data_IF_370083902300
#
_entry.id   IF_370083902300
#
_cell.length_a   1.000
_cell.length_b   1.000
_cell.length_c   1.000
_cell.angle_alpha   90.00
_cell.angle_beta   90.00
_cell.angle_gamma   90.00
#
_symmetry.space_group_name_H-M   'P 1'
#
loop_
_entity.id
_entity.type
_entity.pdbx_description
1 polymer ?
#
# COMPACT_ATOMS: atom_id res chain seq x y z
N UNK A 1 13.17 10.72 4.51
CA UNK A 1 12.10 11.35 4.14
C UNK A 1 12.77 12.51 2.61
N UNK A 2 14.14 12.31 2.87
CA UNK A 2 15.11 13.38 1.54
C UNK A 2 14.95 12.55 0.52
N UNK A 3 16.08 11.66 1.09
CA UNK A 3 16.49 10.12 0.12
C UNK A 3 15.53 9.57 -0.69
N UNK A 4 14.37 9.37 0.02
CA UNK A 4 13.36 7.96 -0.43
C UNK A 4 11.94 8.97 -1.42
N UNK A 5 11.88 10.55 -0.84
CA UNK A 5 10.61 11.24 -1.02
C UNK A 5 9.08 10.51 -0.64
N UNK A 6 9.49 10.13 0.78
CA UNK A 6 8.13 9.73 1.25
C UNK A 6 8.07 10.32 2.40
N UNK A 7 6.80 10.42 3.00
CA UNK A 7 6.77 10.96 4.26
C UNK A 7 6.97 10.19 5.57
N UNK A 8 7.79 10.47 6.36
CA UNK A 8 7.67 9.51 7.78
C UNK A 8 6.78 9.32 8.61
N UNK A 9 5.57 10.33 8.71
CA UNK A 9 4.10 9.58 9.01
C UNK A 9 3.95 9.07 8.08
N UNK A 10 3.90 8.94 7.38
CA UNK A 10 3.39 7.65 6.08
C UNK A 10 3.66 6.10 7.09
N UNK A 11 4.99 5.99 6.87
CA UNK A 11 5.96 4.95 7.12
C UNK A 11 5.57 4.63 8.57
N UNK A 12 5.27 5.45 9.34
CA UNK A 12 5.25 5.29 11.12
C UNK A 12 3.48 4.99 10.94
N UNK A 13 2.58 5.66 10.32
CA UNK A 13 1.16 4.81 10.40
C UNK A 13 1.13 3.45 10.00
N UNK A 14 1.64 3.04 8.56
CA UNK A 14 1.98 1.72 8.33
C UNK A 14 2.49 0.50 9.17
N UNK A 15 3.59 1.14 9.79
CA UNK A 15 4.11 0.34 10.80
C UNK A 15 2.92 0.27 11.94
N UNK A 16 2.74 0.89 12.22
CA UNK A 16 1.57 1.11 13.33
C UNK A 16 0.39 0.18 12.96
N UNK A 17 -0.34 0.01 11.72
CA UNK A 17 -0.98 -0.64 11.00
C UNK A 17 -0.85 -2.22 11.00
N UNK A 18 0.23 -2.55 10.34
CA UNK A 18 0.97 -3.54 10.22
C UNK A 18 1.14 -4.32 10.79
N UNK A 19 1.64 -3.97 12.29
CA UNK A 19 2.97 -4.72 13.45
C UNK A 19 2.34 -4.20 14.65
N UNK A 20 1.43 -2.80 14.45
CA UNK A 20 1.10 -2.04 15.96
C UNK A 20 2.60 -1.52 16.61
N UNK A 21 3.27 -1.14 15.93
CA UNK A 21 4.71 -0.42 15.91
C UNK A 21 5.69 -1.26 16.70
N UNK A 22 5.58 -2.72 15.88
CA UNK A 22 6.62 -3.73 16.06
C UNK A 22 6.29 -4.56 17.34
N UNK A 23 5.23 -4.38 17.77
CA UNK A 23 4.80 -5.43 18.60
C UNK A 23 3.99 -6.91 18.77
N UNK A 24 3.72 -6.82 17.41
CA UNK A 24 2.75 -7.73 16.50
C UNK A 24 3.36 -8.18 15.45
N UNK A 25 5.08 -9.20 15.48
CA UNK A 25 5.50 -9.38 14.35
C UNK A 25 5.60 -10.62 13.20
N UNK A 26 4.29 -11.58 14.22
CA UNK A 26 3.81 -12.68 14.30
C UNK A 26 5.44 -13.60 14.42
N UNK A 27 4.83 -15.13 14.75
CA UNK A 27 5.62 -16.15 15.56
C UNK A 27 5.33 -17.61 14.61
N UNK A 28 4.83 -17.02 13.67
CA UNK A 28 4.89 -18.03 12.77
C UNK A 28 6.36 -18.81 11.96
N UNK A 29 6.65 -20.06 11.77
CA UNK A 29 8.58 -20.22 11.07
C UNK A 29 7.59 -20.01 9.36
N UNK A 30 8.93 -19.09 8.84
CA UNK A 30 8.35 -18.57 7.24
C UNK A 30 8.73 -19.67 6.37
N UNK A 31 9.38 -20.40 6.99
CA UNK A 31 9.77 -21.28 6.05
C UNK A 31 8.19 -22.40 5.66
N UNK A 32 8.42 -23.13 6.94
CA UNK A 32 7.30 -23.90 7.52
C UNK A 32 5.78 -23.11 6.87
N UNK A 33 5.84 -21.99 6.74
CA UNK A 33 4.17 -21.48 6.63
C UNK A 33 3.99 -21.29 5.28
N UNK A 34 5.18 -20.90 4.33
CA UNK A 34 5.21 -20.78 2.90
C UNK A 34 5.04 -22.31 2.27
N UNK A 35 5.83 -23.22 2.64
CA UNK A 35 6.20 -25.21 2.24
C UNK A 35 4.67 -25.01 2.52
N UNK A 36 3.96 -25.16 3.94
CA UNK A 36 2.53 -25.84 3.87
C UNK A 36 1.06 -24.72 3.05
N UNK A 37 1.34 -23.86 2.69
CA UNK A 37 0.54 -23.05 1.81
C UNK A 37 1.15 -23.22 0.57
N UNK A 38 2.30 -23.81 -0.38
CA UNK A 38 2.68 -24.19 -1.22
C UNK A 38 1.65 -25.72 -1.64
N UNK A 39 1.32 -26.36 -0.82
CA UNK A 39 0.11 -27.67 -1.25
C UNK A 39 -1.05 -26.83 -1.49
N UNK A 40 -1.99 -25.74 -0.96
CA UNK A 40 -2.77 -25.36 -0.71
C UNK A 40 -3.28 -25.01 -2.54
N UNK A 41 -4.02 -25.91 -3.49
CA UNK A 41 -4.10 -25.83 -4.61
C UNK A 41 -4.44 -24.04 -5.07
N UNK A 42 -5.53 -23.48 -4.35
CA UNK A 42 -6.21 -22.41 -4.47
C UNK A 42 -5.38 -21.31 -4.85
N UNK A 43 -4.04 -20.91 -4.34
CA UNK A 43 -2.69 -20.27 -4.74
C UNK A 43 -1.19 -20.84 -4.42
N UNK A 44 -0.87 -22.32 -4.73
CA UNK A 44 0.09 -22.95 -4.70
C UNK A 44 1.10 -22.44 -5.70
N UNK A 45 1.19 -21.89 -6.76
CA UNK A 45 2.06 -21.33 -7.47
C UNK A 45 2.49 -19.78 -6.67
N UNK A 46 1.50 -18.81 -6.79
CA UNK A 46 1.88 -17.91 -5.78
C UNK A 46 2.93 -18.57 -4.65
N UNK A 47 2.55 -18.98 -3.74
CA UNK A 47 3.43 -19.49 -2.28
C UNK A 47 4.70 -20.29 -2.57
N UNK A 48 4.77 -21.08 -3.57
CA UNK A 48 5.89 -21.77 -4.14
C UNK A 48 7.02 -20.70 -4.58
N UNK A 49 6.48 -19.54 -5.33
CA UNK A 49 7.36 -19.12 -5.87
C UNK A 49 8.24 -18.01 -4.90
N UNK A 50 6.95 -17.40 -3.71
CA UNK A 50 7.45 -16.39 -2.70
C UNK A 50 8.46 -17.44 -1.44
N UNK A 51 8.58 -18.51 -1.32
CA UNK A 51 9.30 -19.66 -0.99
C UNK A 51 10.38 -20.02 -1.66
N UNK A 52 10.88 -20.05 -2.93
CA UNK A 52 12.10 -20.21 -3.26
C UNK A 52 12.96 -19.21 -3.85
N UNK A 53 11.73 -17.65 -3.54
CA UNK A 53 12.25 -16.49 -3.25
C UNK A 53 13.31 -16.42 -2.18
N UNK A 54 12.07 -16.69 -0.88
CA UNK A 54 12.72 -16.85 0.31
C UNK A 54 14.43 -17.72 0.50
N UNK A 55 14.00 -19.10 -0.05
CA UNK A 55 14.99 -20.08 0.02
C UNK A 55 16.96 -19.45 -0.51
N UNK A 56 16.35 -18.52 -2.04
CA UNK A 56 17.55 -17.98 -2.53
C UNK A 56 18.44 -16.46 -1.45
N UNK A 57 17.18 -15.85 -0.95
CA UNK A 57 17.50 -14.91 0.24
C UNK A 57 18.43 -15.50 0.79
N UNK A 58 18.01 -16.36 1.21
CA UNK A 58 19.05 -17.30 2.50
C UNK A 58 20.47 -17.63 1.93
N UNK A 59 20.23 -18.17 0.77
CA UNK A 59 21.61 -18.56 0.41
C UNK A 59 22.33 -17.82 0.11
N UNK A 60 21.93 -16.66 -0.89
CA UNK A 60 22.67 -15.71 -0.83
C UNK A 60 23.35 -14.70 0.79
N UNK A 61 22.86 -15.34 1.82
CA UNK A 61 23.56 -14.56 2.73
C UNK A 61 22.64 -12.92 2.80
N UNK A 62 21.89 -12.72 2.17
CA UNK A 62 20.67 -11.58 2.05
C UNK A 62 20.28 -11.36 3.46
N UNK A 63 19.64 -12.19 3.83
CA UNK A 63 18.80 -12.29 4.84
C UNK A 63 19.13 -13.83 5.97
N UNK A 64 19.39 -13.60 7.30
CA UNK A 64 19.53 -14.34 8.26
C UNK A 64 18.48 -15.18 8.66
N UNK A 65 18.36 -16.67 8.09
CA UNK A 65 17.73 -17.33 8.70
C UNK A 65 16.98 -17.85 9.59
N UNK A 66 17.91 -17.34 10.90
CA UNK A 66 17.56 -17.47 12.52
C UNK A 66 16.46 -16.53 12.80
N UNK A 67 16.41 -15.78 11.78
CA UNK A 67 15.09 -14.48 12.18
C UNK A 67 13.66 -14.51 11.50
N UNK A 68 13.52 -15.47 10.99
CA UNK A 68 12.60 -15.90 9.83
C UNK A 68 11.43 -16.03 10.50
N UNK A 69 10.67 -15.51 11.73
CA UNK A 69 9.79 -15.68 12.10
C UNK A 69 8.64 -14.25 11.75
N UNK A 70 7.22 -15.09 11.25
CA UNK A 70 6.21 -13.98 10.92
C UNK A 70 5.03 -14.34 11.03
N UNK A 71 4.37 -13.23 10.00
CA UNK A 71 2.59 -14.04 10.01
C UNK A 71 2.88 -15.18 9.27
N UNK A 72 1.42 -16.42 9.51
CA UNK A 72 1.20 -17.35 8.66
C UNK A 72 1.06 -17.59 7.43
N UNK A 73 1.54 -16.20 7.09
CA UNK A 73 0.83 -16.40 5.65
C UNK A 73 2.28 -15.85 4.62
N UNK A 74 3.31 -15.96 5.66
CA UNK A 74 5.07 -15.70 5.00
C UNK A 74 5.11 -14.53 4.65
N UNK A 75 4.80 -13.18 5.68
CA UNK A 75 5.40 -11.80 5.41
C UNK A 75 5.81 -11.58 6.83
N UNK A 76 7.45 -11.13 6.93
CA UNK A 76 7.64 -10.31 8.19
C UNK A 76 8.35 -9.30 8.02
N UNK A 77 9.08 -8.62 9.19
CA UNK A 77 9.21 -7.39 9.28
C UNK A 77 8.55 -6.56 10.17
N UNK A 78 8.49 -5.34 10.78
CA UNK A 78 8.08 -4.22 10.88
C UNK A 78 6.85 -3.72 9.72
N UNK A 79 7.06 -3.76 8.39
CA UNK A 79 5.96 -3.46 7.37
C UNK A 79 5.53 -5.10 6.83
N UNK A 80 5.72 -5.91 7.20
CA UNK A 80 5.53 -7.35 6.83
C UNK A 80 5.64 -7.53 5.33
N UNK A 81 6.84 -7.41 4.91
CA UNK A 81 7.51 -7.99 3.46
C UNK A 81 7.07 -9.42 3.14
N UNK A 82 6.61 -9.47 2.23
CA UNK A 82 6.40 -11.01 1.14
C UNK A 82 8.04 -11.12 0.81
N UNK A 83 8.40 -12.17 0.55
CA UNK A 83 9.97 -12.62 0.21
C UNK A 83 10.13 -12.15 -1.37
N UNK A 84 9.56 -11.91 -2.13
CA UNK A 84 9.58 -11.13 -3.49
C UNK A 84 9.73 -9.74 -2.86
N UNK A 85 8.94 -9.01 -2.21
CA UNK A 85 9.06 -7.47 -1.70
C UNK A 85 10.09 -7.66 -1.27
N UNK A 86 10.96 -8.02 -0.50
CA UNK A 86 12.11 -7.87 -0.18
C UNK A 86 12.89 -8.02 -1.30
N UNK A 87 12.90 -9.10 -2.13
CA UNK A 87 14.00 -9.02 -3.20
C UNK A 87 14.16 -7.83 -4.26
N UNK A 88 13.32 -7.34 -4.37
CA UNK A 88 12.91 -6.01 -5.42
C UNK A 88 13.09 -4.59 -4.32
N UNK A 89 12.66 -4.70 -3.35
CA UNK A 89 12.95 -3.49 -2.46
C UNK A 89 13.10 -3.35 -1.28
N UNK A 90 14.27 -4.54 -0.40
CA UNK A 90 14.81 -4.12 0.67
C UNK A 90 15.84 -3.44 0.30
N UNK A 91 16.40 -3.32 1.22
CA UNK A 91 17.70 -2.17 1.62
C UNK A 91 18.26 -2.58 2.77
N UNK A 92 19.80 -2.97 3.07
CA UNK A 92 20.62 -3.00 3.92
C UNK A 92 21.47 -1.39 3.77
N UNK A 93 20.45 -0.90 4.53
CA UNK A 93 20.47 1.02 4.93
C UNK A 93 21.60 1.23 6.23
N UNK A 94 21.94 0.23 6.62
CA UNK A 94 23.28 0.26 7.98
C UNK A 94 24.56 -0.81 7.08
N UNK A 95 24.38 -0.82 6.79
CA UNK A 95 25.59 -1.39 5.74
C UNK A 95 26.37 -2.83 6.36
N UNK A 96 25.65 -3.58 6.92
CA UNK A 96 25.71 -4.68 7.61
C UNK A 96 25.79 -5.81 7.04
N UNK A 97 25.34 -5.91 5.60
CA UNK A 97 25.93 -6.68 4.80
C UNK A 97 24.77 -7.62 4.94
N UNK A 98 23.94 -7.30 5.84
CA UNK A 98 22.65 -8.37 5.96
C UNK A 98 21.10 -7.32 5.96
N UNK A 99 20.03 -7.58 4.92
CA UNK A 99 18.86 -7.10 5.52
C UNK A 99 17.95 -7.48 6.22
N UNK A 100 17.80 -6.64 7.78
CA UNK A 100 16.92 -6.30 9.06
C UNK A 100 15.45 -5.99 8.94
N UNK A 101 14.73 -6.76 8.76
CA UNK A 101 13.63 -5.74 8.58
C UNK A 101 12.26 -5.72 9.87
N UNK A 102 13.56 -6.52 10.73
CA UNK A 102 13.36 -5.70 12.48
C UNK A 102 13.52 -5.01 12.82
N UNK A 103 14.83 -4.32 12.31
CA UNK A 103 15.48 -3.03 12.62
C UNK A 103 14.98 -2.08 12.02
N UNK A 104 15.04 -0.82 12.48
CA UNK A 104 14.46 0.61 12.15
C UNK A 104 15.02 0.49 10.95
N UNK A 105 16.35 1.06 11.22
CA UNK A 105 17.01 1.26 9.88
C UNK A 105 16.93 0.62 8.58
N UNK A 106 16.62 -0.46 8.35
CA UNK A 106 16.96 -0.93 7.14
C UNK A 106 15.27 -1.39 6.66
N UNK A 107 14.43 -1.54 7.87
CA UNK A 107 13.05 -1.88 7.67
C UNK A 107 12.13 -0.51 7.51
N UNK A 108 12.34 0.63 7.73
CA UNK A 108 11.75 2.28 7.49
C UNK A 108 12.46 2.67 5.87
N UNK A 109 13.95 2.22 5.73
CA UNK A 109 14.24 2.43 4.30
C UNK A 109 14.05 1.52 3.68
N UNK A 110 13.81 0.37 3.63
CA UNK A 110 13.69 -0.27 2.65
C UNK A 110 11.65 -0.31 2.35
N UNK A 111 11.00 0.15 3.25
CA UNK A 111 9.57 0.63 3.04
C UNK A 111 9.34 2.05 2.33
N UNK A 112 10.45 2.99 2.38
CA UNK A 112 10.60 3.57 1.55
C UNK A 112 11.13 3.78 0.54
N UNK A 113 11.81 2.91 0.19
CA UNK A 113 12.40 2.70 -1.28
C UNK A 113 11.51 2.02 -2.04
N UNK A 114 10.49 1.31 -1.02
CA UNK A 114 8.98 0.18 -1.87
C UNK A 114 8.39 1.34 -2.53
N UNK A 115 8.14 2.46 -1.76
CA UNK A 115 6.85 3.10 -2.02
C UNK A 115 7.54 4.25 -2.74
N UNK A 116 8.24 4.47 -2.61
CA UNK A 116 9.28 5.35 -4.07
C UNK A 116 9.53 4.25 -5.23
N UNK A 117 9.52 3.61 -5.32
CA UNK A 117 10.06 2.77 -6.69
C UNK A 117 8.39 2.20 -7.14
N UNK A 118 7.33 2.16 -6.35
CA UNK A 118 6.23 1.95 -7.07
C UNK A 118 5.64 2.99 -7.50
N UNK A 119 5.85 3.80 -7.45
CA UNK A 119 5.54 5.57 -7.50
C UNK A 119 4.73 6.79 -6.51
N UNK A 120 5.25 6.48 -5.57
CA UNK A 120 4.14 7.54 -4.59
C UNK A 120 5.11 8.54 -4.81
N UNK A 121 4.39 9.97 -4.54
CA UNK A 121 4.48 10.88 -4.83
C UNK A 121 4.28 11.54 -3.58
N UNK A 122 5.34 12.07 -3.18
CA UNK A 122 5.60 13.16 -1.82
C UNK A 122 4.77 14.25 -1.93
N UNK A 123 4.06 14.94 -0.58
CA UNK A 123 3.17 15.95 -0.71
C UNK A 123 1.62 15.63 -1.50
N UNK A 124 1.24 14.21 -2.23
CA UNK A 124 0.12 14.28 -2.92
C UNK A 124 -0.72 13.23 -2.07
N UNK A 125 -1.98 13.66 -1.71
CA UNK A 125 -3.08 13.09 -0.69
C UNK A 125 -3.53 11.82 -1.60
N UNK A 126 -3.77 10.65 -0.72
CA UNK A 126 -4.50 9.41 -1.60
C UNK A 126 -5.60 9.96 -1.76
N UNK A 127 -6.51 10.43 -0.69
CA UNK A 127 -8.01 10.83 -1.10
C UNK A 127 -8.05 12.05 -0.58
N UNK A 128 -9.46 12.56 -0.54
CA UNK A 128 -10.02 13.66 -0.12
C UNK A 128 -11.74 13.01 -0.12
N UNK A 129 -12.32 13.34 0.91
CA UNK A 129 -13.58 13.33 1.16
C UNK A 129 -14.61 14.49 0.88
N UNK A 130 -15.53 13.77 -0.33
CA UNK A 130 -15.97 15.15 -0.90
C UNK A 130 -17.70 14.91 -0.82
N UNK A 131 -18.25 15.87 -0.78
CA UNK A 131 -19.85 16.09 -1.31
C UNK A 131 -19.98 15.75 -3.02
N UNK A 132 -21.06 15.22 -3.52
CA UNK A 132 -21.16 15.34 -5.06
C UNK A 132 -22.01 16.35 -4.90
N UNK A 133 -22.44 16.87 -5.93
CA UNK A 133 -23.90 17.19 -6.39
C UNK A 133 -24.64 16.53 -7.33
N UNK A 134 -26.00 16.60 -7.52
CA UNK A 134 -26.78 15.48 -8.27
C UNK A 134 -26.90 15.45 -9.73
N UNK A 135 -26.30 16.26 -10.31
CA UNK A 135 -26.11 15.95 -11.97
C UNK A 135 -24.64 15.29 -12.38
N UNK A 136 -24.20 14.93 -11.16
CA UNK A 136 -22.63 14.15 -11.79
C UNK A 136 -23.18 12.79 -12.32
N UNK A 137 -22.68 12.43 -14.06
CA UNK A 137 -22.72 11.11 -14.37
C UNK A 137 -22.39 10.14 -14.10
N UNK A 138 -23.59 9.19 -13.67
CA UNK A 138 -22.81 7.82 -13.18
C UNK A 138 -21.79 7.04 -13.66
N UNK A 139 -21.39 7.46 -14.63
CA UNK A 139 -19.75 7.26 -15.55
C UNK A 139 -18.94 7.33 -14.87
N UNK A 140 -18.84 8.47 -14.14
CA UNK A 140 -17.20 8.99 -13.21
C UNK A 140 -17.53 8.59 -12.00
N UNK A 141 -19.07 7.45 -11.68
CA UNK A 141 -18.58 6.80 -10.04
C UNK A 141 -18.11 5.27 -10.14
N UNK A 142 -17.35 5.63 -9.69
CA UNK A 142 -16.22 4.12 -9.35
C UNK A 142 -16.82 3.59 -7.96
N UNK A 143 -17.50 2.31 -7.56
CA UNK A 143 -17.61 1.83 -6.33
C UNK A 143 -16.80 0.54 -5.80
N UNK A 144 -15.70 0.86 -6.71
CA UNK A 144 -13.76 -0.02 -6.25
C UNK A 144 -12.95 0.92 -5.67
N UNK A 145 -11.86 0.25 -5.44
CA UNK A 145 -10.63 0.61 -5.14
C UNK A 145 -10.16 0.00 -6.78
N UNK A 146 -10.56 -1.17 -6.77
CA UNK A 146 -10.06 -2.04 -8.09
C UNK A 146 -10.30 -1.68 -9.57
N UNK A 147 -8.79 -1.15 -10.32
CA UNK A 147 -9.34 -1.21 -11.41
C UNK A 147 -10.60 0.12 -11.84
N UNK A 148 -10.01 1.36 -10.99
CA UNK A 148 -10.47 2.82 -11.30
C UNK A 148 -10.44 3.64 -12.64
N UNK A 149 -11.80 3.69 -13.02
CA UNK A 149 -11.76 4.13 -14.37
C UNK A 149 -12.77 5.42 -14.86
N UNK A 150 -12.43 6.04 -16.00
CA UNK A 150 -12.69 7.82 -16.11
C UNK A 150 -12.02 8.44 -15.36
N UNK A 151 -10.78 8.12 -15.14
CA UNK A 151 -10.00 9.49 -15.03
C UNK A 151 -9.86 10.84 -15.25
N UNK A 152 -10.01 11.89 -14.51
CA UNK A 152 -10.00 13.25 -14.85
C UNK A 152 -9.23 13.94 -14.04
N UNK A 153 -8.21 15.37 -14.82
CA UNK A 153 -8.24 16.23 -13.73
C UNK A 153 -8.89 16.86 -12.77
N UNK A 154 -8.62 17.21 -11.77
CA UNK A 154 -9.52 17.83 -10.42
C UNK A 154 -10.22 18.69 -10.71
N UNK A 155 -9.85 19.62 -11.24
CA UNK A 155 -10.16 21.10 -12.21
C UNK A 155 -11.79 20.51 -12.64
N UNK A 156 -11.87 19.07 -13.60
CA UNK A 156 -13.23 18.56 -14.18
C UNK A 156 -14.46 18.51 -13.29
N UNK A 157 -13.35 17.80 -11.86
CA UNK A 157 -14.39 17.06 -10.66
C UNK A 157 -15.55 18.58 -10.06
N UNK A 158 -14.08 19.25 -9.90
CA UNK A 158 -14.68 20.51 -9.37
C UNK A 158 -15.82 20.84 -9.22
N UNK A 159 -16.78 20.80 -10.62
CA UNK A 159 -18.06 21.33 -11.50
C UNK A 159 -19.43 20.30 -10.67
N UNK A 160 -18.60 19.51 -10.08
CA UNK A 160 -19.66 17.96 -9.64
C UNK A 160 -19.57 18.27 -7.84
N UNK A 161 -18.68 19.14 -7.07
CA UNK A 161 -18.23 18.79 -5.90
C UNK A 161 -18.54 19.94 -5.67
N UNK A 162 -19.99 19.66 -4.28
CA UNK A 162 -20.29 21.22 -3.26
C UNK A 162 -19.42 21.53 -2.40
N UNK A 163 -19.27 23.21 -2.47
CA UNK A 163 -17.68 23.50 -2.32
C UNK A 163 -16.32 23.63 -2.87
N UNK A 164 -16.40 23.41 -3.73
CA UNK A 164 -14.89 22.95 -4.56
C UNK A 164 -14.39 23.73 -4.65
N UNK A 165 -14.66 25.23 -3.87
CA UNK A 165 -13.18 26.22 -3.65
C UNK A 165 -12.96 26.16 -2.65
N UNK A 166 -13.24 25.35 -1.68
CA UNK A 166 -12.22 25.26 -0.58
C UNK A 166 -11.68 23.86 -0.74
N UNK A 167 -11.67 22.86 -1.49
CA UNK A 167 -10.80 22.33 -2.07
C UNK A 167 -9.10 22.50 -2.20
N UNK A 168 -8.52 22.99 -1.30
CA UNK A 168 -7.09 23.19 -1.53
C UNK A 168 -5.70 22.45 -2.28
N UNK A 169 -6.15 21.76 -3.63
CA UNK A 169 -5.35 20.68 -4.43
C UNK A 169 -5.43 21.07 -5.59
N UNK A 170 -4.19 20.70 -6.27
CA UNK A 170 -3.59 20.88 -7.83
C UNK A 170 -4.95 20.91 -8.68
N UNK A 171 -5.20 21.71 -9.13
CA UNK A 171 -6.20 21.45 -10.37
C UNK A 171 -5.53 20.83 -11.40
N UNK A 172 -4.49 20.48 -11.82
CA UNK A 172 -4.11 19.31 -12.24
C UNK A 172 -3.70 17.95 -12.39
N UNK A 173 -3.81 17.74 -11.06
CA UNK A 173 -3.28 16.49 -10.59
C UNK A 173 -5.06 15.47 -11.24
N UNK A 174 -4.35 14.30 -11.60
CA UNK A 174 -4.82 13.04 -12.36
C UNK A 174 -5.60 12.74 -10.72
N UNK A 175 -7.25 12.55 -11.12
CA UNK A 175 -7.73 12.16 -10.25
C UNK A 175 -9.55 11.43 -10.48
N UNK A 176 -10.07 10.45 -9.51
CA UNK A 176 -11.18 9.63 -9.93
C UNK A 176 -12.45 9.83 -8.90
N UNK A 177 -13.52 9.78 -8.77
CA UNK A 177 -14.34 9.46 -7.92
C UNK A 177 -14.86 8.00 -7.48
N UNK A 178 -14.78 7.81 -6.58
CA UNK A 178 -14.93 5.97 -5.37
C UNK A 178 -15.80 7.16 -4.42
N UNK A 179 -17.20 6.25 -4.72
CA UNK A 179 -18.24 5.81 -4.20
C UNK A 179 -18.56 4.52 -3.45
N UNK A 180 -17.78 4.06 -2.64
CA UNK A 180 -17.68 2.53 -2.02
C UNK A 180 -18.83 1.86 -2.04
N UNK A 181 -20.20 2.49 -1.84
CA UNK A 181 -21.65 1.65 -1.98
C UNK A 181 -22.26 2.38 -3.15
N UNK A 182 -22.91 0.96 -3.58
CA UNK A 182 -23.08 0.83 -4.96
C UNK A 182 -24.29 1.07 -5.02
N UNK A 183 -25.43 0.77 -4.29
CA UNK A 183 -26.62 1.07 -4.32
C UNK A 183 -27.09 2.87 -3.74
N UNK A 184 -25.93 3.65 -3.41
CA UNK A 184 -27.04 4.45 -2.98
C UNK A 184 -26.11 5.71 -4.49
N UNK A 185 -27.12 6.62 -4.34
CA UNK A 185 -27.22 7.37 -5.85
C UNK A 185 -26.66 8.82 -4.72
N UNK A 186 -25.12 9.76 -5.28
CA UNK A 186 -24.50 10.12 -4.63
C UNK A 186 -25.60 11.67 -4.50
N UNK A 187 -25.92 12.28 -3.40
CA UNK A 187 -27.12 13.50 -3.58
C UNK A 187 -28.14 13.44 -3.52
N UNK A 188 -28.60 11.90 -2.90
CA UNK A 188 -29.67 11.81 -2.13
C UNK A 188 -30.04 12.00 -0.89
N UNK A 189 -30.39 12.39 0.14
CA UNK A 189 -30.51 12.70 1.30
C UNK A 189 -29.89 11.35 2.33
N UNK A 190 -29.58 10.41 1.58
CA UNK A 190 -28.83 9.52 1.76
C UNK A 190 -26.94 9.94 2.37
N UNK A 191 -26.39 9.56 3.20
CA UNK A 191 -24.75 9.71 3.84
C UNK A 191 -24.12 8.88 3.08
N UNK A 192 -23.72 9.24 1.87
CA UNK A 192 -22.92 8.27 0.81
C UNK A 192 -21.44 8.92 0.95
N UNK A 193 -20.45 8.63 1.72
CA UNK A 193 -18.97 9.07 1.87
C UNK A 193 -18.51 8.78 0.23
N UNK A 194 -18.41 9.82 -0.58
CA UNK A 194 -17.75 10.19 -1.31
C UNK A 194 -16.61 10.54 -1.68
N UNK A 195 -15.45 10.20 -1.89
CA UNK A 195 -14.06 10.57 -1.92
C UNK A 195 -13.48 10.55 -3.47
N UNK A 196 -12.80 11.85 -3.48
CA UNK A 196 -12.08 12.42 -4.56
C UNK A 196 -10.17 11.32 -4.10
N UNK A 197 -9.94 10.57 -5.16
CA UNK A 197 -8.82 9.70 -5.23
C UNK A 197 -7.84 10.20 -5.75
N UNK A 198 -6.62 10.30 -5.81
CA UNK A 198 -5.52 10.51 -6.64
C UNK A 198 -4.64 9.22 -6.90
N UNK A 199 -3.12 9.89 -7.70
CA UNK A 199 -2.73 8.45 -8.25
C UNK A 199 -1.93 7.74 -6.38
N UNK A 200 -1.69 7.68 -5.72
CA UNK A 200 -1.20 7.11 -4.56
C UNK A 200 -2.15 6.77 -4.03
N UNK A 201 -3.41 7.00 -4.10
CA UNK A 201 -4.37 6.00 -3.73
C UNK A 201 -4.36 4.75 -4.10
N UNK A 202 -4.02 4.29 -5.13
CA UNK A 202 -3.33 2.92 -6.36
C UNK A 202 -2.17 2.40 -5.26
N UNK A 203 -1.17 3.06 -4.82
CA UNK A 203 -0.27 2.69 -4.52
C UNK A 203 -0.04 2.13 -2.63
#
# INVERSE_FOLDING_TARGET
EQQFLVEKDLLLALMGIETNYGNYLGKMDIISSLATLSFDKRRSEFFSNELLILLRLIDQDVIDKNILFGSWAGAFGNFQFMPRTIKDYAIDYNNNKTIELKNIEDSFASAANYLNKIGWKKDTPCYTKIKLNDDIPKKYLNSSARNIKNKKKVKFFKNYIKNSEKLNIDDHLLSAIITPDKDIIPGSNTYTPAYLVYDNYEK
#
